data_IF_308108127010
#
_entry.id   IF_308108127010
#
_cell.length_a   1.000
_cell.length_b   1.000
_cell.length_c   1.000
_cell.angle_alpha   90.00
_cell.angle_beta   90.00
_cell.angle_gamma   90.00
#
_symmetry.space_group_name_H-M   'P 1'
#
loop_
_entity.id
_entity.type
_entity.pdbx_description
1 polymer ?
#
# COMPACT_ATOMS: atom_id res chain seq x y z
N UNK A 1 62.28 -47.18 2.69
CA UNK A 1 60.93 -46.75 3.43
C UNK A 1 59.99 -45.99 2.60
N UNK A 2 59.62 -46.81 1.80
CA UNK A 2 58.89 -45.62 0.34
C UNK A 2 57.87 -45.59 0.44
N UNK A 3 57.18 -44.45 0.65
CA UNK A 3 56.04 -44.10 0.44
C UNK A 3 55.27 -44.38 -0.67
N UNK A 4 54.55 -45.00 -0.98
CA UNK A 4 54.01 -44.70 -2.56
C UNK A 4 52.05 -43.73 -2.32
N UNK A 5 52.51 -42.63 -3.17
CA UNK A 5 51.54 -41.64 -3.08
C UNK A 5 50.82 -42.49 -4.40
N UNK A 6 50.02 -43.04 -4.11
CA UNK A 6 48.61 -43.13 -5.26
C UNK A 6 48.07 -41.81 -5.44
N UNK A 7 48.81 -41.43 -6.61
CA UNK A 7 47.68 -40.01 -7.39
C UNK A 7 46.52 -40.34 -8.04
N UNK A 8 45.64 -40.77 -8.01
CA UNK A 8 44.26 -40.95 -8.54
C UNK A 8 43.41 -39.82 -9.36
N UNK A 9 43.94 -39.93 -10.66
CA UNK A 9 43.44 -38.89 -11.44
C UNK A 9 42.07 -38.66 -11.45
N UNK A 10 41.49 -37.70 -11.83
CA UNK A 10 40.07 -37.39 -12.04
C UNK A 10 39.91 -38.02 -12.71
N UNK A 11 38.28 -38.86 -12.72
CA UNK A 11 37.78 -39.66 -14.21
C UNK A 11 36.95 -38.69 -14.51
N UNK A 12 36.96 -38.97 -16.03
CA UNK A 12 35.93 -38.22 -16.73
C UNK A 12 34.50 -37.92 -16.26
N UNK A 13 34.16 -39.10 -15.75
CA UNK A 13 32.41 -39.06 -15.77
C UNK A 13 32.36 -38.21 -14.25
N UNK A 14 33.33 -38.08 -13.60
CA UNK A 14 33.69 -37.24 -12.43
C UNK A 14 33.48 -35.74 -13.12
N UNK A 15 34.26 -35.43 -13.70
CA UNK A 15 34.49 -34.21 -13.85
C UNK A 15 33.05 -33.63 -14.69
N UNK A 16 32.51 -34.30 -15.80
CA UNK A 16 30.63 -34.45 -16.33
C UNK A 16 29.87 -34.15 -14.85
N UNK A 17 29.94 -35.09 -14.22
CA UNK A 17 29.20 -34.83 -12.95
C UNK A 17 29.17 -33.50 -11.95
N UNK A 18 30.64 -33.05 -11.82
CA UNK A 18 30.93 -32.07 -11.04
C UNK A 18 29.91 -30.77 -11.79
N UNK A 19 30.25 -30.71 -13.41
CA UNK A 19 29.77 -29.87 -14.00
C UNK A 19 28.07 -29.68 -14.08
N UNK A 20 27.31 -31.19 -14.19
CA UNK A 20 25.96 -30.71 -14.22
C UNK A 20 25.34 -29.82 -12.95
N UNK A 21 26.39 -30.64 -11.92
CA UNK A 21 25.56 -30.26 -10.30
C UNK A 21 25.53 -29.01 -10.13
N UNK A 22 26.84 -28.74 -10.88
CA UNK A 22 27.37 -26.96 -11.34
C UNK A 22 26.37 -26.29 -11.66
N UNK A 23 26.18 -26.76 -12.85
CA UNK A 23 25.13 -26.03 -13.79
C UNK A 23 23.74 -25.67 -13.15
N UNK A 24 23.46 -27.07 -12.66
CA UNK A 24 22.16 -27.10 -12.23
C UNK A 24 21.78 -26.02 -10.93
N UNK A 25 22.93 -26.32 -10.11
CA UNK A 25 22.81 -24.99 -8.93
C UNK A 25 22.97 -23.78 -9.36
N UNK A 26 23.51 -23.24 -10.79
CA UNK A 26 23.43 -21.56 -11.17
C UNK A 26 21.99 -21.74 -11.94
N UNK A 27 21.20 -22.29 -12.30
CA UNK A 27 20.35 -22.09 -12.47
C UNK A 27 19.07 -22.22 -11.61
N UNK A 28 19.64 -22.80 -10.75
CA UNK A 28 18.54 -22.87 -9.27
C UNK A 28 18.66 -21.22 -8.54
N UNK A 29 20.04 -21.20 -8.59
CA UNK A 29 20.52 -19.16 -7.95
C UNK A 29 19.61 -18.31 -8.88
N UNK A 30 19.86 -18.75 -10.04
CA UNK A 30 19.54 -17.19 -11.13
C UNK A 30 17.82 -17.05 -10.71
N UNK A 31 17.44 -18.38 -10.47
CA UNK A 31 15.47 -18.18 -10.35
C UNK A 31 15.07 -17.97 -9.08
N UNK A 32 16.36 -17.61 -8.06
CA UNK A 32 16.07 -17.36 -6.59
C UNK A 32 16.01 -15.93 -6.44
N UNK A 33 17.73 -15.41 -7.22
CA UNK A 33 17.75 -14.10 -7.63
C UNK A 33 16.59 -13.27 -8.70
N UNK A 34 16.23 -13.35 -9.47
CA UNK A 34 14.82 -13.35 -10.23
C UNK A 34 13.56 -12.91 -8.85
N UNK A 35 13.54 -13.96 -8.13
CA UNK A 35 12.18 -13.84 -6.93
C UNK A 35 12.14 -12.89 -6.64
N UNK A 36 13.51 -12.87 -5.57
CA UNK A 36 14.24 -11.88 -4.88
C UNK A 36 13.90 -10.55 -5.19
N UNK A 37 14.71 -9.77 -6.16
CA UNK A 37 14.49 -8.82 -6.99
C UNK A 37 12.98 -8.77 -7.21
N UNK A 38 11.95 -9.64 -7.87
CA UNK A 38 10.54 -8.95 -7.70
C UNK A 38 9.99 -8.45 -6.20
N UNK A 39 10.07 -9.54 -5.34
CA UNK A 39 9.78 -9.25 -4.02
C UNK A 39 10.41 -8.13 -3.13
N UNK A 40 11.82 -7.68 -3.83
CA UNK A 40 11.93 -6.44 -3.07
C UNK A 40 11.61 -5.19 -3.95
N UNK A 41 11.34 -4.77 -4.94
CA UNK A 41 10.49 -4.07 -5.50
C UNK A 41 9.29 -4.69 -5.29
N UNK A 42 8.14 -4.71 -5.00
CA UNK A 42 6.71 -4.83 -4.44
C UNK A 42 6.92 -5.05 -3.03
N UNK A 43 7.91 -4.86 -2.30
CA UNK A 43 8.28 -4.64 -1.14
C UNK A 43 8.06 -2.78 -0.83
N UNK A 44 9.07 -2.40 -1.89
CA UNK A 44 9.59 -0.86 -2.01
C UNK A 44 8.40 -0.07 -2.21
N UNK A 45 7.88 -0.80 -3.06
CA UNK A 45 6.68 -0.15 -3.90
C UNK A 45 5.27 0.47 -2.61
N UNK A 46 5.14 -1.34 -2.03
CA UNK A 46 4.13 -1.26 -1.19
C UNK A 46 4.68 -0.31 -0.01
N UNK A 47 5.70 0.05 0.85
CA UNK A 47 5.70 0.84 1.52
C UNK A 47 5.67 2.53 1.04
N UNK A 48 6.20 2.43 -0.14
CA UNK A 48 5.81 4.20 -0.98
C UNK A 48 3.97 4.47 -0.90
N UNK A 49 4.07 3.54 -1.06
CA UNK A 49 1.77 3.56 -1.42
C UNK A 49 1.35 3.70 -0.20
N UNK A 50 1.79 3.06 1.35
CA UNK A 50 1.56 3.20 2.26
C UNK A 50 1.96 4.54 3.04
N UNK A 51 3.14 5.33 2.76
CA UNK A 51 3.68 6.16 3.04
C UNK A 51 3.06 7.42 2.52
N UNK A 52 3.01 7.29 0.96
CA UNK A 52 1.70 8.89 0.16
C UNK A 52 0.21 8.14 1.32
N UNK A 53 -0.62 7.06 1.60
CA UNK A 53 -1.68 6.80 2.05
C UNK A 53 -1.66 7.95 3.40
N UNK A 54 -0.75 7.73 4.06
CA UNK A 54 -0.54 7.99 5.63
C UNK A 54 -0.48 9.71 5.22
N UNK A 55 0.10 10.08 4.14
CA UNK A 55 0.34 11.74 4.19
C UNK A 55 -1.11 12.15 3.66
N UNK A 56 -1.94 11.64 2.82
CA UNK A 56 -3.13 11.83 2.21
C UNK A 56 -4.09 11.77 3.79
N UNK A 57 -3.88 10.74 4.44
CA UNK A 57 -4.85 10.96 5.74
C UNK A 57 -4.57 11.78 6.54
N UNK A 58 -3.38 12.65 6.94
CA UNK A 58 -2.99 13.70 7.49
C UNK A 58 -3.17 14.86 6.82
N UNK A 59 -3.46 15.23 5.20
CA UNK A 59 -4.19 16.29 4.49
C UNK A 59 -5.47 16.22 4.89
N UNK A 60 -5.98 15.32 5.01
CA UNK A 60 -7.30 15.40 5.00
C UNK A 60 -7.54 15.52 6.52
N UNK A 61 -7.26 15.13 7.17
CA UNK A 61 -7.25 15.38 9.32
C UNK A 61 -6.64 16.68 9.71
N UNK A 62 -5.86 17.49 8.77
CA UNK A 62 -5.68 18.91 8.60
C UNK A 62 -6.64 19.55 8.41
N UNK A 63 -7.21 19.28 7.41
CA UNK A 63 -8.48 20.24 6.33
C UNK A 63 -9.78 20.30 7.77
N UNK A 64 -9.87 19.28 8.17
CA UNK A 64 -10.80 18.67 9.53
C UNK A 64 -10.69 19.68 10.39
N UNK A 65 -9.47 19.95 11.17
CA UNK A 65 -9.22 20.52 12.80
C UNK A 65 -9.09 22.16 12.13
N UNK A 66 -8.78 22.24 10.75
CA UNK A 66 -9.09 23.85 10.18
C UNK A 66 -11.15 23.91 10.19
N UNK A 67 -11.60 23.28 10.50
CA UNK A 67 -13.35 23.33 10.51
C UNK A 67 -13.81 23.52 9.12
N UNK A 68 -12.85 23.22 7.91
CA UNK A 68 -13.25 22.98 6.82
C UNK A 68 -14.21 22.16 6.55
N UNK A 69 -15.49 22.22 5.58
CA UNK A 69 -15.87 21.30 5.00
C UNK A 69 -15.65 20.18 3.98
N UNK A 70 -15.41 18.98 4.15
CA UNK A 70 -15.24 17.90 3.78
C UNK A 70 -15.81 17.49 2.30
N UNK A 71 -16.43 18.16 1.95
CA UNK A 71 -16.82 18.60 0.51
C UNK A 71 -16.06 19.20 -0.55
N UNK A 72 -15.52 20.29 0.37
CA UNK A 72 -14.68 20.98 -0.53
C UNK A 72 -13.42 20.19 -0.86
N UNK A 73 -13.13 19.31 -0.76
CA UNK A 73 -11.44 18.29 -1.00
C UNK A 73 -11.72 17.53 -2.30
N UNK A 74 -10.87 17.26 -3.09
CA UNK A 74 -10.84 17.18 -4.54
C UNK A 74 -11.12 15.71 -4.47
N UNK A 75 -11.46 14.74 -4.74
CA UNK A 75 -12.32 13.28 -4.66
C UNK A 75 -11.30 12.56 -5.48
N UNK A 76 -10.44 13.00 -5.79
CA UNK A 76 -9.39 12.10 -6.54
C UNK A 76 -8.26 13.14 -7.72
N UNK A 77 -6.63 12.50 -7.59
CA UNK A 77 -5.89 13.10 -7.82
C UNK A 77 -4.74 12.14 -7.83
N UNK A 78 -4.03 12.72 -8.74
CA UNK A 78 -2.07 11.87 -8.54
C UNK A 78 -1.15 12.88 -8.09
N UNK A 79 -0.31 12.17 -8.00
CA UNK A 79 1.12 12.90 -6.83
C UNK A 79 1.86 13.55 -7.71
N UNK A 80 2.97 14.46 -6.75
CA UNK A 80 3.91 14.91 -7.26
C UNK A 80 4.94 13.72 -7.85
N UNK A 81 5.80 14.27 -8.55
CA UNK A 81 7.11 13.78 -8.94
C UNK A 81 7.96 14.04 -7.55
N UNK A 82 8.20 12.69 -6.77
CA UNK A 82 8.66 11.41 -8.29
C UNK A 82 7.84 10.64 -7.65
N UNK A 83 6.20 10.81 -7.27
CA UNK A 83 5.34 9.90 -7.23
C UNK A 83 4.13 9.85 -8.23
N UNK A 84 4.46 10.22 -9.62
CA UNK A 84 3.09 10.70 -10.29
C UNK A 84 2.81 8.89 -10.95
N UNK A 85 3.39 7.90 -10.95
CA UNK A 85 2.66 6.79 -11.02
C UNK A 85 1.52 6.45 -9.85
N UNK A 86 1.45 6.94 -8.64
CA UNK A 86 0.49 6.63 -7.79
C UNK A 86 -0.65 7.66 -7.82
N UNK A 87 -1.51 7.48 -8.26
CA UNK A 87 -3.57 8.33 -8.25
C UNK A 87 -4.17 7.65 -6.46
N UNK A 88 -4.57 9.29 -6.01
CA UNK A 88 -5.65 8.86 -4.65
C UNK A 88 -6.88 9.02 -4.73
N UNK A 89 -7.87 8.35 -4.57
CA UNK A 89 -9.11 8.39 -4.26
C UNK A 89 -9.73 8.70 -2.85
N UNK A 90 -10.77 9.76 -2.82
CA UNK A 90 -11.43 10.14 -1.34
C UNK A 90 -12.84 9.75 -1.78
N UNK A 91 -13.54 8.90 -0.84
CA UNK A 91 -15.09 8.36 -0.92
C UNK A 91 -15.31 9.02 0.48
N UNK A 92 -16.53 9.82 0.73
CA UNK A 92 -17.59 9.89 1.53
C UNK A 92 -18.94 9.38 1.57
N UNK A 93 -18.56 8.71 3.15
CA UNK A 93 -20.04 8.22 3.45
C UNK A 93 -21.22 8.25 4.25
N UNK A 94 -22.08 8.83 4.21
CA UNK A 94 -23.04 9.29 5.54
C UNK A 94 -22.95 8.03 6.01
N UNK A 95 -22.57 7.83 7.50
CA UNK A 95 -23.34 6.66 8.36
C UNK A 95 -24.32 6.85 8.69
N UNK A 96 -25.51 5.97 8.06
CA UNK A 96 -26.65 5.76 8.84
C UNK A 96 -26.78 5.05 10.38
N UNK A 97 -27.07 5.78 11.07
CA UNK A 97 -26.97 6.00 12.27
C UNK A 97 -28.27 5.05 12.49
N UNK A 98 -29.09 4.40 12.89
CA UNK A 98 -29.93 3.72 13.70
C UNK A 98 -30.26 4.59 14.67
N UNK A 99 -31.38 5.61 14.02
CA UNK A 99 -32.13 6.62 15.05
C UNK A 99 -32.09 6.08 16.71
N UNK A 100 -31.20 6.01 17.49
CA UNK A 100 -31.08 5.61 18.74
C UNK A 100 -32.45 6.75 19.29
N UNK A 101 -33.79 7.08 19.24
CA UNK A 101 -34.18 7.80 19.76
C UNK A 101 -34.12 8.26 21.47
N UNK A 102 -34.27 9.75 21.62
CA UNK A 102 -34.24 10.61 23.04
C UNK A 102 -32.33 11.11 22.59
N UNK A 103 -32.49 12.94 22.14
CA UNK A 103 -32.84 13.73 23.46
C UNK A 103 -32.93 14.91 22.41
N UNK A 104 -33.83 15.50 23.02
CA UNK A 104 -34.97 16.63 23.33
C UNK A 104 -33.81 18.11 23.49
N UNK A 105 -33.97 19.25 22.88
CA UNK A 105 -33.18 19.92 22.86
C UNK A 105 -31.51 19.83 22.41
N UNK A 106 -31.08 19.97 20.95
CA UNK A 106 -29.90 20.24 20.38
C UNK A 106 -29.99 21.36 19.11
N UNK A 107 -29.64 22.00 19.02
CA UNK A 107 -29.98 23.17 17.60
C UNK A 107 -28.15 22.56 17.35
N UNK A 108 -27.98 21.88 16.97
CA UNK A 108 -27.06 20.98 16.92
C UNK A 108 -27.11 19.26 15.89
N UNK A 109 -27.37 19.68 14.57
CA UNK A 109 -26.95 18.38 14.26
C UNK A 109 -25.65 17.72 13.64
N UNK A 110 -24.77 16.78 14.22
CA UNK A 110 -24.42 16.18 13.59
C UNK A 110 -24.40 14.75 13.12
N UNK A 111 -23.41 14.81 11.99
CA UNK A 111 -23.70 13.77 10.82
C UNK A 111 -22.16 12.91 11.05
N UNK A 112 -22.18 11.59 11.36
CA UNK A 112 -20.91 10.72 10.90
C UNK A 112 -20.85 10.04 9.79
N UNK A 113 -20.05 10.55 9.24
CA UNK A 113 -19.18 10.32 7.90
C UNK A 113 -18.33 9.23 8.07
N UNK A 114 -18.00 8.43 7.29
CA UNK A 114 -16.75 7.43 6.51
C UNK A 114 -16.33 8.34 5.87
N UNK A 115 -15.16 7.87 6.06
CA UNK A 115 -13.81 9.13 5.20
C UNK A 115 -13.28 7.15 4.72
N UNK A 116 -12.94 7.27 3.54
CA UNK A 116 -12.16 6.07 2.54
C UNK A 116 -11.28 7.06 1.73
N UNK A 117 -9.81 6.71 2.22
CA UNK A 117 -8.65 7.21 1.27
C UNK A 117 -8.33 5.87 0.39
N UNK A 118 -8.24 5.81 -0.97
CA UNK A 118 -7.56 4.86 -1.70
C UNK A 118 -6.35 5.28 -1.89
N UNK A 119 -5.01 4.97 -2.07
CA UNK A 119 -4.08 4.94 -2.79
C UNK A 119 -3.60 4.10 -3.96
N UNK A 120 -3.19 3.77 -5.29
CA UNK A 120 -3.37 2.75 -5.89
C UNK A 120 -1.94 2.78 -7.38
N UNK A 121 -1.63 2.41 -7.78
CA UNK A 121 -0.43 2.73 -8.54
C UNK A 121 -1.51 2.48 -10.12
N UNK A 122 -1.30 3.71 -11.19
CA UNK A 122 -1.93 3.97 -12.29
C UNK A 122 -1.96 2.47 -13.27
N UNK A 123 -0.59 2.31 -13.35
CA UNK A 123 -0.83 1.04 -14.23
C UNK A 123 -0.50 -0.36 -13.48
N UNK A 124 -1.16 -0.59 -12.55
CA UNK A 124 -2.01 -1.92 -11.59
C UNK A 124 -0.92 -1.73 -10.62
N UNK A 125 -1.32 -2.86 -9.52
CA UNK A 125 -0.66 -3.07 -8.15
C UNK A 125 -1.97 -3.37 -7.62
N UNK A 126 -1.97 -3.76 -6.29
CA UNK A 126 -3.16 -3.34 -5.26
C UNK A 126 -3.37 -2.70 -4.23
N UNK A 127 -4.28 -1.72 -4.38
CA UNK A 127 -5.45 -0.94 -4.23
C UNK A 127 -4.90 -0.90 -2.83
N UNK A 128 -4.69 0.24 -1.70
CA UNK A 128 -3.79 0.33 -0.25
C UNK A 128 -5.22 1.51 0.58
N UNK A 129 -5.88 0.58 1.28
CA UNK A 129 -7.36 1.46 1.54
C UNK A 129 -7.05 1.58 3.09
N UNK A 130 -7.48 2.70 3.69
CA UNK A 130 -7.21 3.06 5.20
C UNK A 130 -9.05 3.97 5.07
N UNK A 131 -9.56 3.94 5.84
CA UNK A 131 -11.17 4.41 6.56
C UNK A 131 -11.22 4.90 8.04
N UNK A 132 -11.52 5.86 8.13
CA UNK A 132 -11.62 6.43 9.32
C UNK A 132 -13.10 7.00 9.28
N UNK A 133 -13.62 7.39 10.79
CA UNK A 133 -15.05 8.26 11.22
C UNK A 133 -14.70 9.49 11.41
N UNK A 134 -15.62 10.43 10.93
CA UNK A 134 -15.60 11.63 11.48
C UNK A 134 -16.92 12.21 11.77
N UNK A 135 -16.73 13.31 12.60
CA UNK A 135 -18.55 13.91 12.94
C UNK A 135 -18.10 15.13 12.04
N UNK A 136 -18.86 15.71 11.47
CA UNK A 136 -19.72 16.77 10.53
C UNK A 136 -20.96 17.60 11.22
N UNK A 137 -20.85 18.92 11.09
CA UNK A 137 -21.96 19.67 11.97
C UNK A 137 -22.77 20.03 10.74
N UNK A 138 -24.00 19.71 10.34
CA UNK A 138 -24.69 19.97 9.23
C UNK A 138 -25.27 21.38 9.36
N UNK A 139 -24.97 22.21 8.57
CA UNK A 139 -25.26 23.24 8.62
C UNK A 139 -26.54 23.18 8.06
N UNK A 140 -27.49 23.96 9.19
CA UNK A 140 -28.94 23.96 8.87
C UNK A 140 -28.82 24.72 7.34
N UNK A 141 -29.36 24.74 6.29
CA UNK A 141 -30.02 25.62 4.92
C UNK A 141 -31.05 26.13 5.59
N UNK A 142 -30.75 27.40 5.74
CA UNK A 142 -31.76 28.56 5.88
C UNK A 142 -32.67 27.87 4.79
N UNK A 143 -33.65 27.94 5.46
CA UNK A 143 -35.07 28.09 4.77
C UNK A 143 -35.65 29.08 4.94
N UNK A 144 -35.20 30.32 3.67
CA UNK A 144 -36.15 31.12 3.74
C UNK A 144 -37.51 30.83 2.91
#
# INVERSE_FOLDING_TARGET
>A
MQSHVHNKGLTLIEVLVAIVILSTGIVLLLQVFNTTLFAAREATESSIAQMLLREKVSEVQLYMNENRHLSELPRSGSFPLPFDKFEWRLVIQPVQTIETMNVENSLEIWEWLKVIITVERINGGRPYTTSFFVREKRENEKIQ
#
